data_IF_747524184623
#
_entry.id   IF_747524184623
#
_cell.length_a   1.000
_cell.length_b   1.000
_cell.length_c   1.000
_cell.angle_alpha   90.00
_cell.angle_beta   90.00
_cell.angle_gamma   90.00
#
_symmetry.space_group_name_H-M   'P 1'
#
loop_
_entity.id
_entity.type
_entity.pdbx_description
1 polymer ?
#
# COMPACT_ATOMS: atom_id res chain seq x y z
N UNK A 1 -5.98 -8.13 -26.64
CA UNK A 1 -6.81 -8.56 -25.81
C UNK A 1 -5.45 -9.27 -24.65
N UNK A 2 -5.47 -8.48 -23.47
CA UNK A 2 -3.87 -9.25 -22.51
C UNK A 2 -5.10 -10.27 -21.99
N UNK A 3 -4.07 -11.74 -21.60
CA UNK A 3 -5.05 -12.90 -21.02
C UNK A 3 -4.89 -12.26 -19.60
N UNK A 4 -6.25 -12.42 -19.17
CA UNK A 4 -6.56 -12.36 -18.09
C UNK A 4 -5.91 -12.84 -16.82
N UNK A 5 -4.89 -12.69 -15.89
CA UNK A 5 -4.56 -13.16 -14.71
C UNK A 5 -5.13 -14.02 -13.68
N UNK A 6 -4.75 -15.20 -13.94
CA UNK A 6 -4.92 -16.24 -12.48
C UNK A 6 -4.64 -15.32 -11.41
N UNK A 7 -5.33 -15.35 -10.27
CA UNK A 7 -5.31 -15.15 -8.80
C UNK A 7 -3.83 -15.36 -8.00
N UNK A 8 -3.59 -14.28 -7.59
CA UNK A 8 -2.04 -14.19 -6.36
C UNK A 8 -2.15 -14.60 -5.25
N UNK A 9 -1.31 -15.26 -4.59
CA UNK A 9 -1.63 -16.05 -3.23
C UNK A 9 -0.36 -15.87 -2.41
N UNK A 10 -0.16 -15.83 -1.22
CA UNK A 10 1.01 -16.47 -0.58
C UNK A 10 2.37 -16.52 -0.78
N UNK A 11 2.75 -15.21 -1.23
CA UNK A 11 4.23 -14.75 -1.55
C UNK A 11 4.73 -15.05 -2.74
N UNK A 12 4.43 -16.27 -3.41
CA UNK A 12 4.67 -15.99 -5.41
C UNK A 12 3.45 -16.81 -5.73
N UNK A 13 3.40 -15.64 -6.99
CA UNK A 13 3.69 -15.82 -8.75
C UNK A 13 3.45 -14.60 -9.01
N UNK A 14 4.10 -14.40 -10.01
CA UNK A 14 4.94 -12.99 -10.91
C UNK A 14 3.37 -12.72 -11.93
N UNK A 15 3.75 -11.68 -11.71
CA UNK A 15 3.10 -10.92 -13.20
C UNK A 15 3.82 -11.04 -14.26
N UNK A 16 3.69 -11.76 -15.52
CA UNK A 16 4.31 -11.83 -17.01
C UNK A 16 4.14 -10.23 -17.43
N UNK A 17 3.29 -9.72 -17.52
CA UNK A 17 3.80 -8.15 -18.39
C UNK A 17 4.53 -7.37 -17.75
N UNK A 18 5.68 -7.45 -17.00
CA UNK A 18 6.99 -7.01 -16.70
C UNK A 18 7.71 -8.18 -16.43
N UNK A 19 8.08 -8.64 -17.34
CA UNK A 19 9.85 -9.40 -17.50
C UNK A 19 10.81 -8.41 -17.54
N UNK A 20 10.52 -7.67 -16.32
CA UNK A 20 11.97 -6.56 -16.39
C UNK A 20 12.85 -6.87 -14.84
N UNK A 21 13.78 -6.78 -15.01
CA UNK A 21 14.72 -6.71 -13.56
C UNK A 21 14.33 -5.93 -12.55
N UNK A 22 13.91 -4.90 -13.15
CA UNK A 22 13.96 -3.62 -12.31
C UNK A 22 12.07 -3.13 -12.51
N UNK A 23 11.77 -2.08 -11.58
CA UNK A 23 9.91 -1.87 -11.47
C UNK A 23 10.15 -0.49 -11.07
N UNK A 24 9.40 0.38 -11.87
CA UNK A 24 9.13 1.99 -11.50
C UNK A 24 8.58 1.66 -9.92
N UNK A 25 7.31 1.26 -9.83
CA UNK A 25 6.42 0.85 -8.83
C UNK A 25 6.30 -0.54 -8.22
N UNK A 26 5.93 -0.70 -6.67
CA UNK A 26 5.70 -2.14 -6.33
C UNK A 26 4.81 -1.68 -5.29
N UNK A 27 3.70 -2.43 -5.94
CA UNK A 27 2.53 -2.24 -4.90
C UNK A 27 2.35 -3.56 -3.93
N UNK A 28 2.33 -3.00 -2.83
CA UNK A 28 1.83 -3.92 -1.54
C UNK A 28 0.51 -3.44 -0.58
N UNK A 29 0.08 -5.18 -1.01
CA UNK A 29 -1.47 -5.07 -0.73
C UNK A 29 -2.09 -6.35 0.35
N UNK A 30 -2.91 -5.92 0.87
CA UNK A 30 -3.15 -6.94 2.14
C UNK A 30 -4.23 -8.39 1.70
N UNK A 31 -4.56 -7.50 0.53
CA UNK A 31 -5.41 -8.87 -0.20
C UNK A 31 -4.67 -9.60 -1.02
N UNK A 32 -5.92 -10.65 -1.35
CA UNK A 32 -4.81 -11.49 -2.56
C UNK A 32 -5.48 -10.17 -3.99
N UNK A 33 -4.39 -10.36 -5.15
CA UNK A 33 -4.33 -9.42 -6.18
C UNK A 33 -5.83 -10.77 -7.14
N UNK A 34 -6.42 -10.10 -7.68
CA UNK A 34 -7.21 -10.56 -8.58
C UNK A 34 -7.80 -9.19 -9.27
N UNK A 35 -7.35 -9.70 -10.99
CA UNK A 35 -7.78 -8.37 -11.74
C UNK A 35 -8.88 -8.19 -12.07
N UNK A 36 -9.88 -7.21 -11.31
CA UNK A 36 -10.82 -7.50 -11.26
C UNK A 36 -11.39 -5.40 -10.24
N UNK A 37 -12.43 -4.91 -11.65
CA UNK A 37 -12.40 -3.31 -11.20
C UNK A 37 -12.89 -3.58 -9.62
N UNK A 38 -13.77 -4.76 -8.27
CA UNK A 38 -13.54 -4.92 -7.42
C UNK A 38 -12.59 -4.93 -6.41
N UNK A 39 -11.75 -4.84 -6.89
CA UNK A 39 -10.12 -4.68 -6.18
C UNK A 39 -9.61 -3.63 -6.77
N UNK A 40 -9.19 -2.57 -5.72
CA UNK A 40 -8.82 -1.42 -5.74
C UNK A 40 -7.52 -1.50 -6.46
N UNK A 41 -6.37 -2.73 -5.84
CA UNK A 41 -4.83 -2.87 -6.57
C UNK A 41 -5.57 -3.19 -7.89
N UNK A 42 -5.92 -3.85 -8.63
CA UNK A 42 -6.01 -4.33 -9.71
C UNK A 42 -6.32 -2.68 -10.58
N UNK A 43 -7.28 -1.87 -9.80
CA UNK A 43 -7.37 -0.55 -10.96
C UNK A 43 -6.42 0.57 -10.89
N UNK A 44 -5.48 0.45 -9.82
CA UNK A 44 -4.25 1.22 -9.57
C UNK A 44 -3.27 0.79 -10.38
N UNK A 45 -2.88 -0.55 -10.35
CA UNK A 45 -1.86 -1.32 -11.20
C UNK A 45 -2.31 -1.10 -12.82
N UNK A 46 -3.44 -0.98 -13.09
CA UNK A 46 -3.57 -0.91 -14.29
C UNK A 46 -3.64 0.74 -14.72
N UNK A 47 -4.41 1.97 -13.73
CA UNK A 47 -3.46 2.93 -14.09
C UNK A 47 -2.10 2.96 -14.66
N UNK A 48 -1.63 2.63 -13.41
CA UNK A 48 0.13 2.80 -13.22
C UNK A 48 0.59 2.18 -14.87
N UNK A 49 0.38 1.23 -14.92
CA UNK A 49 0.47 0.54 -16.39
C UNK A 49 -0.35 1.35 -17.66
N UNK A 50 -0.88 2.15 -17.24
CA UNK A 50 -1.10 2.78 -19.14
C UNK A 50 -0.69 4.31 -18.84
N UNK A 51 0.20 4.76 -17.60
CA UNK A 51 1.05 5.48 -17.76
C UNK A 51 2.30 5.10 -18.11
N UNK A 52 2.84 4.06 -18.44
CA UNK A 52 3.98 3.32 -19.18
C UNK A 52 5.01 2.84 -18.13
N UNK A 53 3.98 2.92 -17.11
CA UNK A 53 5.35 2.32 -15.63
C UNK A 53 5.40 1.07 -15.83
N UNK A 54 6.47 0.75 -15.35
CA UNK A 54 6.98 -1.28 -14.79
C UNK A 54 6.27 -1.22 -13.70
N UNK A 55 5.59 -2.45 -13.25
CA UNK A 55 4.62 -2.44 -11.87
C UNK A 55 4.78 -3.76 -11.50
N UNK A 56 5.03 -3.76 -10.35
CA UNK A 56 5.17 -5.39 -9.92
C UNK A 56 3.56 -5.12 -8.41
N UNK A 57 3.30 -6.14 -8.12
CA UNK A 57 2.50 -6.48 -7.00
C UNK A 57 3.09 -7.50 -5.98
N UNK A 58 3.02 -7.22 -4.56
CA UNK A 58 3.36 -7.88 -3.81
C UNK A 58 1.61 -8.28 -3.08
N UNK A 59 1.31 -9.29 -2.86
CA UNK A 59 -0.07 -9.31 -2.46
C UNK A 59 0.13 -10.37 -1.30
N UNK A 60 -0.65 -9.93 -0.38
CA UNK A 60 -0.36 -10.96 1.46
C UNK A 60 0.75 -11.03 1.75
N UNK A 61 1.64 -9.98 1.46
CA UNK A 61 3.41 -10.77 1.86
C UNK A 61 3.90 -11.07 3.86
N UNK A 62 4.11 -12.03 4.32
CA UNK A 62 4.14 -12.36 5.06
C UNK A 62 5.32 -11.84 6.25
N UNK A 63 4.63 -10.38 7.25
CA UNK A 63 5.50 -9.64 7.98
C UNK A 63 6.74 -10.19 8.46
N UNK A 64 7.13 -11.51 8.59
CA UNK A 64 7.89 -12.08 9.40
C UNK A 64 9.11 -12.84 8.68
N UNK A 65 8.82 -12.70 7.00
CA UNK A 65 9.37 -12.91 6.36
C UNK A 65 10.30 -11.86 5.08
N UNK A 66 11.10 -11.23 5.53
CA UNK A 66 11.89 -10.84 4.27
C UNK A 66 11.72 -10.44 3.43
N UNK A 67 12.07 -12.31 2.69
CA UNK A 67 12.41 -11.97 1.45
C UNK A 67 11.06 -12.25 0.50
N UNK A 68 9.75 -11.71 0.89
CA UNK A 68 8.78 -12.04 -0.02
C UNK A 68 8.65 -10.01 0.21
N UNK A 69 9.25 -9.20 0.64
CA UNK A 69 9.27 -7.95 0.50
C UNK A 69 10.10 -7.56 -0.25
N UNK A 70 11.42 -8.23 -0.41
CA UNK A 70 12.69 -7.96 -1.57
C UNK A 70 12.61 -8.43 -2.73
N UNK A 71 11.78 -9.23 -3.37
CA UNK A 71 11.56 -10.24 -4.44
C UNK A 71 11.87 -9.92 -5.52
N UNK A 72 11.60 -7.93 -5.73
CA UNK A 72 11.52 -7.16 -6.73
C UNK A 72 12.30 -6.22 -6.54
N UNK A 73 13.75 -6.04 -5.93
CA UNK A 73 14.46 -4.62 -5.04
C UNK A 73 13.96 -3.72 -5.34
N UNK A 74 14.54 -2.67 -4.60
CA UNK A 74 13.56 -1.48 -4.66
C UNK A 74 13.47 -1.02 -5.67
N UNK A 75 12.00 -0.27 -5.96
CA UNK A 75 11.57 0.53 -6.85
C UNK A 75 12.25 1.97 -7.47
N UNK A 76 12.15 2.50 -8.61
CA UNK A 76 12.70 3.57 -9.33
C UNK A 76 12.13 5.00 -8.54
N UNK A 77 10.59 4.46 -8.24
CA UNK A 77 9.70 5.54 -8.24
C UNK A 77 9.46 5.62 -6.73
N UNK A 78 8.63 4.57 -6.19
CA UNK A 78 8.09 4.32 -4.95
C UNK A 78 7.39 3.10 -4.75
N UNK A 79 7.11 2.43 -3.76
CA UNK A 79 6.18 1.68 -3.21
C UNK A 79 4.85 2.30 -3.12
N UNK A 80 4.18 1.89 -3.25
CA UNK A 80 2.35 1.91 -3.04
C UNK A 80 2.09 0.90 -2.14
N UNK A 81 1.51 1.14 -1.05
CA UNK A 81 1.25 0.15 -0.36
C UNK A 81 -0.69 0.49 0.13
N UNK A 82 -1.50 -0.47 0.32
CA UNK A 82 -2.64 -0.39 0.75
C UNK A 82 -2.99 -1.89 1.63
N UNK A 83 -3.77 -1.87 2.57
CA UNK A 83 -4.61 -2.56 3.04
C UNK A 83 -5.68 -3.63 2.56
N UNK A 84 -5.74 -3.09 1.51
CA UNK A 84 -6.74 -3.89 0.46
C UNK A 84 -8.16 -2.95 -0.09
N UNK A 85 -9.12 -3.71 -0.42
CA UNK A 85 -10.17 -3.25 -0.84
C UNK A 85 -11.24 -3.71 0.58
N UNK A 86 -10.60 -3.38 2.06
CA UNK A 86 -11.32 -4.09 3.21
C UNK A 86 -10.35 -3.26 4.40
N UNK A 87 -11.02 -2.50 5.32
CA UNK A 87 -10.00 -2.54 6.58
C UNK A 87 -9.51 -4.07 7.00
N UNK A 88 -8.17 -4.01 7.54
CA UNK A 88 -7.74 -4.72 7.81
C UNK A 88 -8.21 -5.93 9.12
N UNK A 89 -8.94 -5.14 9.99
CA UNK A 89 -9.42 -5.27 11.48
C UNK A 89 -10.43 -6.04 11.35
N UNK A 90 -11.53 -5.15 10.02
CA UNK A 90 -12.54 -5.83 10.00
C UNK A 90 -12.47 -7.30 9.03
N UNK A 91 -11.57 -7.30 8.58
CA UNK A 91 -11.43 -8.36 7.28
C UNK A 91 -10.95 -9.43 8.99
N UNK A 92 -10.58 -9.63 9.65
CA UNK A 92 -9.85 -10.34 10.64
C UNK A 92 -10.79 -10.32 11.85
N UNK A 93 -11.68 -9.75 12.10
CA UNK A 93 -12.51 -9.70 13.29
C UNK A 93 -13.96 -9.26 12.96
N UNK A 94 -15.17 -9.69 13.67
CA UNK A 94 -16.27 -9.64 13.54
C UNK A 94 -16.32 -8.12 14.55
N UNK A 95 -17.88 -7.80 14.61
CA UNK A 95 -18.36 -6.29 14.74
C UNK A 95 -18.30 -7.00 16.68
N UNK A 96 -18.05 -7.84 17.02
CA UNK A 96 -18.25 -7.98 18.67
C UNK A 96 -16.90 -8.49 18.61
N UNK A 97 -15.90 -8.39 18.41
CA UNK A 97 -13.99 -8.43 18.51
C UNK A 97 -13.66 -10.13 18.39
N UNK A 98 -14.51 -10.67 17.78
CA UNK A 98 -14.67 -12.15 17.70
C UNK A 98 -13.72 -12.70 16.30
N UNK A 99 -13.07 -13.69 16.43
CA UNK A 99 -11.56 -13.84 15.23
C UNK A 99 -12.67 -14.00 14.00
N UNK A 100 -12.80 -13.97 12.92
CA UNK A 100 -13.35 -13.98 11.70
C UNK A 100 -12.50 -15.61 11.18
N UNK A 101 -13.68 -16.93 11.02
CA UNK A 101 -13.32 -17.68 10.90
C UNK A 101 -11.95 -18.18 8.85
N UNK A 102 -13.02 -16.92 8.35
CA UNK A 102 -12.49 -16.90 6.75
C UNK A 102 -12.29 -15.28 6.77
N UNK A 103 -11.12 -15.45 5.83
CA UNK A 103 -11.18 -14.09 5.47
C UNK A 103 -11.62 -14.12 3.63
N UNK A 104 -12.50 -13.18 3.34
CA UNK A 104 -13.20 -12.96 1.97
C UNK A 104 -12.23 -12.60 1.00
N UNK A 105 -10.70 -11.66 1.08
CA UNK A 105 -10.03 -11.16 0.26
C UNK A 105 -8.73 -11.71 0.32
N UNK A 106 -8.41 -13.07 1.07
CA UNK A 106 -7.91 -14.33 0.99
C UNK A 106 -8.20 -15.39 0.28
N UNK A 107 -6.79 -15.91 -0.45
CA UNK A 107 -7.18 -16.94 -1.16
C UNK A 107 -8.14 -18.00 -0.02
N UNK A 108 -8.85 -18.96 -1.16
CA UNK A 108 -9.16 -19.95 -0.15
C UNK A 108 -9.90 -19.44 1.09
N UNK A 109 -10.46 -18.37 1.33
CA UNK A 109 -10.70 -17.96 2.59
C UNK A 109 -10.11 -17.69 3.32
N UNK A 110 -8.44 -18.24 3.04
CA UNK A 110 -7.77 -18.04 4.91
C UNK A 110 -7.33 -17.03 5.57
N UNK A 111 -8.23 -17.56 6.74
CA UNK A 111 -7.66 -16.03 7.72
C UNK A 111 -6.30 -16.24 8.29
N UNK A 112 -5.93 -14.90 9.08
CA UNK A 112 -4.43 -14.77 9.31
C UNK A 112 -3.26 -14.15 8.41
N UNK A 113 -3.33 -14.29 6.87
CA UNK A 113 -2.85 -13.95 6.30
C UNK A 113 -2.23 -12.47 5.76
N UNK A 114 -3.39 -11.89 6.13
CA UNK A 114 -3.64 -10.28 6.20
C UNK A 114 -3.01 -9.75 7.64
N UNK A 115 -2.04 -9.14 8.06
CA UNK A 115 -1.59 -9.18 9.42
C UNK A 115 -2.90 -7.59 10.02
N UNK A 116 -3.22 -7.52 10.78
CA UNK A 116 -3.99 -6.59 11.95
C UNK A 116 -3.47 -5.44 11.87
N UNK A 117 -3.55 -4.35 10.92
CA UNK A 117 -3.70 -3.11 10.59
C UNK A 117 -2.49 -3.24 9.97
N UNK A 118 -2.30 -3.69 8.77
CA UNK A 118 -1.98 -4.33 7.29
C UNK A 118 -1.26 -2.85 6.86
N UNK A 119 -1.69 -2.01 6.77
CA UNK A 119 -1.08 -0.53 6.40
C UNK A 119 0.33 -0.59 7.21
N UNK A 120 0.38 -0.23 8.28
CA UNK A 120 1.26 0.36 9.28
C UNK A 120 1.98 -1.20 9.18
N UNK A 121 1.75 -2.46 9.23
CA UNK A 121 2.64 -3.53 9.47
C UNK A 121 3.71 -3.49 8.23
N UNK A 122 3.09 -3.40 7.28
CA UNK A 122 3.80 -3.21 5.20
C UNK A 122 4.76 -1.88 5.72
N UNK A 123 4.20 -0.79 5.94
CA UNK A 123 5.15 0.12 5.83
C UNK A 123 6.32 0.15 6.75
N UNK A 124 6.60 -0.24 8.31
CA UNK A 124 6.97 -0.46 8.60
C UNK A 124 8.24 -1.34 8.36
N UNK A 125 7.41 -2.63 7.70
CA UNK A 125 8.15 -3.31 7.45
C UNK A 125 9.29 -2.89 6.01
N UNK A 126 8.67 -2.00 5.04
CA UNK A 126 9.55 -1.68 4.15
C UNK A 126 10.14 -0.53 4.49
N UNK A 127 9.74 0.26 5.54
CA UNK A 127 10.77 1.07 6.04
C UNK A 127 11.99 0.74 6.62
N UNK A 128 12.04 -0.95 7.31
CA UNK A 128 13.22 -1.30 7.63
C UNK A 128 13.80 -1.69 6.36
N UNK A 129 13.71 -2.24 5.59
CA UNK A 129 13.94 -2.71 4.14
C UNK A 129 14.58 -1.82 3.73
N UNK A 130 14.34 -0.82 3.29
CA UNK A 130 14.54 0.56 2.15
C UNK A 130 13.86 1.49 2.66
N UNK A 131 15.24 2.44 3.28
CA UNK A 131 15.20 3.32 3.95
C UNK A 131 14.83 4.86 3.51
N UNK A 132 16.07 4.71 2.23
CA UNK A 132 15.30 6.03 1.37
C UNK A 132 14.38 5.96 0.67
N UNK A 133 13.50 4.59 0.11
CA UNK A 133 12.72 4.40 -1.07
C UNK A 133 11.32 5.22 -0.35
N UNK A 134 11.00 6.20 -1.38
CA UNK A 134 9.15 6.75 -1.05
C UNK A 134 8.54 5.23 -1.06
N UNK A 135 7.56 5.94 0.37
CA UNK A 135 6.99 5.23 0.23
C UNK A 135 5.39 5.98 0.07
N UNK A 136 4.06 5.44 -0.70
CA UNK A 136 2.84 6.07 -0.93
C UNK A 136 1.51 5.67 0.00
N UNK A 137 1.01 5.74 1.01
CA UNK A 137 -0.13 4.61 0.95
C UNK A 137 -1.72 5.20 0.70
N UNK A 138 -2.52 4.29 0.82
CA UNK A 138 -3.72 4.95 0.49
C UNK A 138 -4.77 3.86 0.86
N UNK A 139 -5.86 3.60 0.12
CA UNK A 139 -6.81 3.13 0.61
C UNK A 139 -7.96 3.50 1.86
N UNK A 140 -8.83 2.54 2.18
CA UNK A 140 -9.81 2.54 3.25
C UNK A 140 -9.21 2.73 4.41
N UNK A 141 -8.31 1.99 5.15
CA UNK A 141 -7.13 2.28 6.34
C UNK A 141 -6.50 3.18 6.26
N UNK A 142 -5.74 3.95 5.37
CA UNK A 142 -4.89 5.04 5.06
C UNK A 142 -6.17 6.41 5.21
N UNK A 143 -7.49 6.45 4.05
CA UNK A 143 -8.21 7.13 4.25
C UNK A 143 -9.07 7.58 5.64
N UNK A 144 -9.97 6.94 5.98
CA UNK A 144 -10.11 6.73 7.35
C UNK A 144 -9.42 7.31 8.78
N UNK A 145 -8.04 6.97 8.58
CA UNK A 145 -7.17 7.01 9.71
C UNK A 145 -5.78 8.33 9.14
N UNK A 146 -6.29 9.09 8.20
CA UNK A 146 -5.66 10.57 8.05
C UNK A 146 -5.97 11.74 9.42
N UNK A 147 -6.59 11.47 10.29
CA UNK A 147 -6.52 12.35 11.13
C UNK A 147 -7.24 11.56 12.62
N UNK A 148 -6.63 12.13 13.76
CA UNK A 148 -6.83 11.36 15.10
C UNK A 148 -8.36 11.27 15.00
N UNK A 149 -8.70 10.12 15.42
CA UNK A 149 -9.50 8.55 15.23
C UNK A 149 -10.05 8.33 16.28
N UNK A 150 -10.59 7.75 16.61
CA UNK A 150 -11.41 6.71 17.82
C UNK A 150 -11.09 5.36 17.10
N UNK A 151 -10.38 4.82 17.71
CA UNK A 151 -10.19 3.18 17.17
C UNK A 151 -11.06 2.69 18.39
N UNK A 152 -12.27 1.84 17.61
CA UNK A 152 -13.28 0.76 18.36
C UNK A 152 -12.31 -0.24 18.68
N UNK A 153 -11.25 -0.97 18.57
CA UNK A 153 -10.70 -2.16 18.65
C UNK A 153 -9.54 -2.21 19.88
N UNK A 154 -9.09 -0.80 19.63
CA UNK A 154 -8.70 -0.10 21.43
C UNK A 154 -9.03 0.64 21.96
N UNK A 155 -10.27 0.73 21.87
CA UNK A 155 -11.16 1.84 22.64
C UNK A 155 -10.51 3.15 23.36
N UNK A 156 -9.72 3.59 22.14
CA UNK A 156 -9.07 5.06 22.82
C UNK A 156 -9.00 5.82 21.40
N UNK A 157 -8.76 6.84 21.63
CA UNK A 157 -8.22 7.66 20.13
C UNK A 157 -6.90 7.86 20.01
N UNK A 158 -6.80 7.60 19.05
CA UNK A 158 -5.29 7.32 18.14
C UNK A 158 -5.03 8.32 17.24
N UNK A 159 -3.43 8.26 17.17
CA UNK A 159 -2.66 9.19 16.32
C UNK A 159 -3.28 9.01 14.58
N UNK A 160 -3.06 10.41 13.88
CA UNK A 160 -3.05 10.12 12.54
C UNK A 160 -2.42 8.92 12.30
N UNK A 161 -2.52 7.76 11.15
CA UNK A 161 -1.62 7.27 10.79
C UNK A 161 -0.35 7.54 10.19
N UNK A 162 -0.15 8.54 9.80
CA UNK A 162 1.67 8.95 9.29
C UNK A 162 2.46 8.54 10.39
N UNK A 163 2.14 8.90 11.56
CA UNK A 163 2.72 8.93 12.88
C UNK A 163 3.01 7.76 12.95
N UNK A 164 2.04 6.41 13.16
CA UNK A 164 2.27 4.93 13.31
C UNK A 164 2.80 4.03 12.89
N UNK A 165 2.82 4.75 10.99
CA UNK A 165 3.46 4.01 9.99
C UNK A 165 3.98 5.29 8.79
N UNK A 166 5.51 5.28 9.19
CA UNK A 166 5.81 6.20 8.36
C UNK A 166 6.53 6.67 6.88
N UNK A 167 5.07 6.48 6.38
CA UNK A 167 5.17 6.79 4.43
C UNK A 167 5.58 8.10 4.60
N UNK A 168 5.71 8.61 3.61
CA UNK A 168 5.78 9.33 2.80
C UNK A 168 4.94 10.68 2.20
N UNK A 169 3.84 10.08 1.75
CA UNK A 169 2.73 10.29 1.16
C UNK A 169 1.62 9.67 1.27
N UNK A 170 0.60 10.10 2.49
CA UNK A 170 -1.03 9.96 1.97
C UNK A 170 -1.78 9.81 0.96
N UNK A 171 -2.71 8.85 0.66
CA UNK A 171 -3.56 9.16 -0.38
C UNK A 171 -5.08 9.05 0.13
N UNK A 172 -5.92 10.10 -0.06
CA UNK A 172 -7.49 9.33 0.42
C UNK A 172 -8.17 10.15 -0.72
N UNK A 173 -9.01 9.28 -0.80
CA UNK A 173 -10.60 9.48 -1.89
C UNK A 173 -9.86 8.63 -3.45
N UNK A 174 -10.07 9.82 -4.23
CA UNK A 174 -10.49 9.00 -5.52
C UNK A 174 -8.65 8.59 -6.19
N UNK A 175 -7.89 7.34 -5.69
CA UNK A 175 -6.64 7.37 -5.91
C UNK A 175 -6.01 7.43 -7.77
N UNK A 176 -6.95 7.15 -8.22
CA UNK A 176 -6.52 7.11 -9.76
C UNK A 176 -6.04 7.46 -10.41
N UNK A 177 -6.56 9.54 -10.52
CA UNK A 177 -6.00 10.66 -11.20
C UNK A 177 -5.10 11.07 -9.68
N UNK A 178 -5.50 11.24 -8.43
CA UNK A 178 -4.05 11.58 -7.31
C UNK A 178 -2.65 10.25 -7.71
N UNK A 179 -2.73 9.49 -8.18
CA UNK A 179 -1.38 8.44 -8.24
C UNK A 179 -0.77 9.14 -9.70
N UNK A 180 -1.75 9.26 -10.63
CA UNK A 180 -0.99 10.03 -11.63
C UNK A 180 -0.07 11.44 -11.61
N UNK A 181 -0.25 11.98 -10.77
CA UNK A 181 -0.34 13.35 -10.27
C UNK A 181 1.43 12.91 -9.57
N UNK A 182 1.03 12.35 -8.38
CA UNK A 182 2.36 11.62 -7.69
C UNK A 182 3.54 11.21 -8.77
N UNK A 183 3.28 10.16 -9.83
CA UNK A 183 4.00 10.23 -10.74
C UNK A 183 4.81 10.82 -11.54
N UNK A 184 4.13 11.87 -11.84
CA UNK A 184 4.75 13.19 -12.90
C UNK A 184 5.28 13.98 -11.10
N UNK A 185 4.64 13.90 -10.10
CA UNK A 185 6.15 14.74 -9.51
C UNK A 185 7.51 13.78 -9.27
N UNK A 186 7.28 12.48 -9.10
CA UNK A 186 8.28 11.89 -8.87
C UNK A 186 9.78 12.02 -9.93
N UNK A 187 8.62 12.24 -11.13
CA UNK A 187 9.76 12.40 -12.43
C UNK A 187 10.08 13.63 -12.65
N UNK A 188 8.90 14.80 -12.54
CA UNK A 188 10.04 16.20 -12.83
C UNK A 188 10.40 17.01 -11.48
N UNK A 189 9.93 16.65 -10.71
CA UNK A 189 9.77 17.46 -8.79
C UNK A 189 10.74 16.71 -8.12
N UNK A 190 11.30 15.80 -7.90
CA UNK A 190 11.46 14.77 -6.68
C UNK A 190 11.99 15.22 -5.43
N UNK A 191 12.17 16.68 -5.71
CA UNK A 191 13.25 17.24 -4.23
C UNK A 191 12.30 17.90 -3.94
N UNK A 192 10.97 18.41 -4.68
CA UNK A 192 10.23 19.46 -3.92
C UNK A 192 8.90 18.77 -3.37
N UNK A 193 7.98 19.87 -2.26
CA UNK A 193 7.50 19.03 -1.46
C UNK A 193 6.07 18.62 -2.40
N UNK A 194 5.22 17.80 -2.72
CA UNK A 194 3.97 17.23 -3.43
C UNK A 194 2.87 18.54 -2.90
N UNK A 195 2.79 19.00 -4.05
CA UNK A 195 1.55 19.58 -3.99
C UNK A 195 0.24 19.16 -4.23
N UNK A 196 0.05 18.03 -3.92
CA UNK A 196 -1.14 17.78 -4.96
C UNK A 196 -2.11 17.22 -3.86
N UNK A 197 -3.58 17.62 -4.33
CA UNK A 197 -4.89 17.65 -4.39
C UNK A 197 -5.01 16.25 -3.19
N UNK A 198 -5.89 15.82 -2.87
CA UNK A 198 -6.13 14.74 -1.68
C UNK A 198 -4.65 14.19 -1.20
N UNK A 199 -3.71 14.95 -0.98
CA UNK A 199 -2.19 13.81 -0.15
C UNK A 199 -2.42 14.78 1.01
N UNK A 200 -1.56 13.78 2.02
CA UNK A 200 -1.12 14.53 3.03
C UNK A 200 0.61 14.14 3.43
N UNK A 201 0.84 14.58 3.32
CA UNK A 201 2.48 14.24 3.56
C UNK A 201 3.53 14.15 4.88
N UNK A 202 4.01 12.61 4.51
CA UNK A 202 4.96 12.50 5.36
C UNK A 202 6.18 13.43 6.02
N UNK A 203 6.25 13.18 7.39
CA UNK A 203 7.08 14.31 7.90
C UNK A 203 8.87 13.74 7.63
N UNK A 204 8.61 12.46 7.43
CA UNK A 204 9.71 11.75 7.15
C UNK A 204 10.42 11.46 5.91
N UNK A 205 11.21 12.68 5.46
CA UNK A 205 11.64 12.63 3.93
C UNK A 205 12.39 13.88 3.88
N UNK A 206 14.13 14.33 4.33
CA UNK A 206 15.04 15.42 3.62
C UNK A 206 14.50 16.87 4.06
N UNK A 207 13.02 16.88 4.60
CA UNK A 207 12.45 18.67 5.47
C UNK A 207 12.67 18.92 6.55
N UNK A 208 13.27 18.08 7.48
CA UNK A 208 13.17 17.81 8.96
C UNK A 208 14.25 19.05 8.99
N UNK A 209 15.49 19.61 7.81
CA UNK A 209 15.92 20.81 8.46
C UNK A 209 15.20 22.58 8.44
N UNK A 210 13.82 22.04 7.68
CA UNK A 210 13.23 23.46 7.05
C UNK A 210 12.23 23.70 8.12
N UNK A 211 11.81 23.06 9.10
CA UNK A 211 10.72 23.72 10.42
C UNK A 211 11.15 23.60 11.64
N UNK A 212 12.45 23.61 11.93
CA UNK A 212 13.09 24.10 12.87
C UNK A 212 13.93 25.07 12.81
N UNK A 213 13.71 26.47 12.49
CA UNK A 213 13.73 27.93 12.70
C UNK A 213 12.87 28.47 12.96
#
# INVERSE_FOLDING_TARGET
MLPYPTIAFNGKIYYEASKKTEYDVIIVTGDAYVDHAAFPTAVIFRTLEYLGLSVAIIAQPNINNNDEFTVFKEPKLFFAVTSGAMDSMVANYTATKMPRSKDRLSPEGKPGLRPKRALNSYVQKLRQLYKSSKIVVGGIEASLRRYVHYDFWEDKLRDPVLFDAPADILVYGMGEAVIREIVDWCRNKPNELPQIPQTINGICGSSLGLFLH
#
